data_IF_659179453245
#
_entry.id   IF_659179453245
#
_cell.length_a   1.000
_cell.length_b   1.000
_cell.length_c   1.000
_cell.angle_alpha   90.00
_cell.angle_beta   90.00
_cell.angle_gamma   90.00
#
_symmetry.space_group_name_H-M   'P 1'
#
loop_
_entity.id
_entity.type
_entity.pdbx_description
1 polymer ?
#
# COMPACT_ATOMS: atom_id res chain seq x y z
N UNK A 1 14.60 2.64 -45.77
CA UNK A 1 15.32 1.21 -45.76
C UNK A 1 14.58 1.38 -43.62
N UNK A 2 14.06 0.89 -43.73
CA UNK A 2 13.86 -0.89 -42.37
C UNK A 2 14.46 -0.45 -40.97
N UNK A 3 14.13 -1.07 -40.35
CA UNK A 3 12.92 -2.28 -39.62
C UNK A 3 13.01 -1.82 -38.06
N UNK A 4 11.33 -2.16 -37.55
CA UNK A 4 10.94 -1.85 -36.28
C UNK A 4 11.76 -3.44 -35.07
N UNK A 5 11.36 -2.77 -34.17
CA UNK A 5 10.93 -3.82 -33.02
C UNK A 5 10.59 -3.08 -31.77
N UNK A 6 9.14 -3.19 -31.45
CA UNK A 6 9.07 -4.49 -30.68
C UNK A 6 9.04 -4.25 -29.51
N UNK A 7 8.43 -4.22 -28.43
CA UNK A 7 7.61 -4.71 -27.23
C UNK A 7 6.20 -4.32 -26.57
N UNK A 8 5.61 -5.57 -26.77
CA UNK A 8 4.57 -5.73 -26.35
C UNK A 8 3.87 -5.73 -24.80
N UNK A 9 3.13 -4.67 -24.31
CA UNK A 9 2.27 -4.83 -23.03
C UNK A 9 1.06 -5.99 -23.22
N UNK A 10 1.75 -7.24 -23.04
CA UNK A 10 0.19 -8.56 -22.35
C UNK A 10 -0.63 -7.68 -21.61
N UNK A 11 -1.80 -7.25 -21.59
CA UNK A 11 -2.38 -6.51 -20.98
C UNK A 11 -3.55 -7.67 -20.87
N UNK A 12 -3.61 -8.64 -19.25
CA UNK A 12 -4.42 -10.41 -18.94
C UNK A 12 -5.72 -9.70 -19.44
N UNK A 13 -6.73 -10.09 -20.27
CA UNK A 13 -7.97 -9.78 -20.04
C UNK A 13 -8.67 -10.38 -18.69
N UNK A 14 -9.40 -9.72 -18.03
CA UNK A 14 -10.55 -10.28 -17.18
C UNK A 14 -11.62 -11.43 -17.56
N UNK A 15 -11.21 -12.65 -17.39
CA UNK A 15 -12.44 -13.83 -17.69
C UNK A 15 -13.38 -13.03 -17.17
N UNK A 16 -14.27 -12.80 -17.99
CA UNK A 16 -15.82 -12.37 -17.93
C UNK A 16 -16.06 -13.72 -18.43
N UNK A 17 -16.74 -14.72 -17.39
CA UNK A 17 -17.73 -15.84 -17.72
C UNK A 17 -18.74 -15.54 -18.40
N UNK A 18 -19.15 -15.27 -19.68
CA UNK A 18 -20.89 -15.06 -20.41
C UNK A 18 -21.43 -16.12 -19.98
N UNK A 19 -22.00 -16.07 -19.29
CA UNK A 19 -23.54 -16.64 -19.06
C UNK A 19 -23.86 -16.98 -20.08
N UNK A 20 -23.72 -18.15 -20.94
CA UNK A 20 -24.31 -18.86 -22.25
C UNK A 20 -26.07 -19.41 -21.46
N UNK A 21 -26.66 -18.24 -21.98
CA UNK A 21 -28.63 -18.63 -21.62
C UNK A 21 -28.60 -19.96 -22.40
N UNK A 22 -28.92 -21.12 -21.73
CA UNK A 22 -29.41 -22.00 -22.44
C UNK A 22 -30.97 -22.00 -22.46
N UNK A 23 -32.06 -21.34 -23.82
CA UNK A 23 -33.46 -21.37 -24.00
C UNK A 23 -33.85 -22.71 -23.79
N UNK A 24 -34.29 -23.59 -22.89
CA UNK A 24 -34.99 -24.55 -22.55
C UNK A 24 -36.55 -24.12 -22.86
N UNK A 25 -37.33 -23.95 -24.22
CA UNK A 25 -38.66 -23.96 -23.95
C UNK A 25 -39.53 -24.88 -23.35
N UNK A 26 -39.56 -25.46 -22.20
CA UNK A 26 -40.74 -26.27 -21.99
C UNK A 26 -42.22 -25.77 -22.21
N UNK A 27 -42.94 -26.46 -23.03
CA UNK A 27 -44.03 -26.29 -23.64
C UNK A 27 -44.47 -26.92 -22.23
N UNK A 28 -45.36 -26.05 -21.67
CA UNK A 28 -45.55 -26.78 -20.07
C UNK A 28 -47.66 -26.16 -20.96
N UNK A 29 -48.22 -27.69 -21.62
CA UNK A 29 -49.51 -27.09 -22.50
C UNK A 29 -50.69 -26.92 -21.49
N UNK A 30 -50.77 -25.55 -20.85
CA UNK A 30 -51.84 -24.57 -20.49
C UNK A 30 -53.55 -25.02 -20.50
N UNK A 31 -53.97 -26.00 -19.88
CA UNK A 31 -55.36 -25.99 -19.98
C UNK A 31 -56.22 -24.67 -19.60
N UNK A 32 -56.33 -23.64 -20.51
CA UNK A 32 -56.95 -22.41 -20.21
C UNK A 32 -58.48 -23.16 -19.84
N UNK A 33 -58.42 -22.68 -18.43
CA UNK A 33 -59.91 -22.63 -17.14
C UNK A 33 -60.05 -21.14 -17.38
N UNK A 34 -61.11 -20.84 -17.75
CA UNK A 34 -62.05 -19.21 -17.55
C UNK A 34 -61.84 -19.07 -16.26
N UNK A 35 -61.53 -17.35 -16.22
CA UNK A 35 -61.52 -16.90 -14.57
C UNK A 35 -62.29 -16.31 -14.18
N UNK A 36 -62.13 -17.23 -12.67
CA UNK A 36 -62.96 -17.34 -11.53
C UNK A 36 -62.33 -16.12 -10.71
N UNK A 37 -63.27 -15.28 -9.88
CA UNK A 37 -62.55 -14.41 -8.86
C UNK A 37 -61.49 -14.45 -8.09
N UNK A 38 -60.54 -13.04 -8.12
CA UNK A 38 -59.87 -12.92 -6.79
C UNK A 38 -59.98 -13.66 -5.40
N UNK A 39 -59.81 -14.56 -5.05
CA UNK A 39 -59.39 -15.30 -3.77
C UNK A 39 -58.08 -14.57 -3.06
N UNK A 40 -57.57 -14.94 -2.24
CA UNK A 40 -56.13 -14.86 -1.62
C UNK A 40 -55.29 -15.48 -2.42
N UNK A 41 -54.27 -15.04 -2.46
CA UNK A 41 -53.38 -15.45 -3.00
C UNK A 41 -52.46 -17.08 -2.55
N UNK A 42 -53.18 -17.80 -2.56
CA UNK A 42 -52.74 -19.42 -2.06
C UNK A 42 -51.05 -19.30 -3.05
N UNK A 43 -50.64 -18.98 -2.16
CA UNK A 43 -48.83 -19.07 -2.79
C UNK A 43 -48.95 -20.46 -2.45
N UNK A 44 -48.27 -21.06 -3.66
CA UNK A 44 -46.88 -22.09 -3.39
C UNK A 44 -45.73 -21.26 -2.73
N UNK A 45 -45.16 -21.98 -1.79
CA UNK A 45 -43.87 -21.75 -1.75
C UNK A 45 -42.85 -22.75 -1.79
N UNK A 46 -41.78 -22.93 -2.24
CA UNK A 46 -40.70 -23.78 -2.56
C UNK A 46 -39.35 -23.41 -2.05
N UNK A 47 -38.45 -23.96 -0.51
CA UNK A 47 -37.73 -23.56 0.12
C UNK A 47 -36.55 -25.13 -0.43
N UNK A 48 -35.58 -24.70 -0.46
CA UNK A 48 -34.49 -25.84 -0.95
C UNK A 48 -33.54 -25.39 0.10
N UNK A 49 -33.22 -26.24 1.37
CA UNK A 49 -31.93 -26.56 2.16
C UNK A 49 -30.97 -27.70 2.07
N UNK A 50 -29.49 -27.02 1.70
CA UNK A 50 -28.57 -28.43 1.78
C UNK A 50 -28.04 -28.51 3.09
N UNK A 51 -28.03 -30.58 3.12
CA UNK A 51 -27.44 -31.03 4.10
C UNK A 51 -26.13 -30.92 4.41
N UNK A 52 -25.45 -30.35 5.70
CA UNK A 52 -24.33 -30.27 5.78
C UNK A 52 -23.31 -31.91 5.24
N UNK A 53 -24.48 -32.80 6.21
CA UNK A 53 -23.68 -34.42 6.12
C UNK A 53 -23.69 -35.21 5.13
N UNK A 54 -24.26 -34.51 4.10
CA UNK A 54 -24.66 -35.50 2.99
C UNK A 54 -24.66 -34.91 1.54
N UNK A 55 -24.72 -33.24 1.95
CA UNK A 55 -24.98 -32.82 0.33
C UNK A 55 -26.17 -32.68 -0.15
N UNK A 56 -27.28 -33.49 0.19
CA UNK A 56 -28.18 -33.32 0.03
C UNK A 56 -29.42 -32.72 -0.19
N UNK A 57 -29.99 -32.01 -1.17
CA UNK A 57 -30.64 -30.95 -0.69
C UNK A 57 -31.85 -31.53 -1.00
N UNK A 58 -32.84 -30.58 0.44
CA UNK A 58 -34.19 -30.72 0.87
C UNK A 58 -35.03 -30.02 0.11
N UNK A 59 -35.85 -29.83 -0.75
CA UNK A 59 -37.24 -29.28 -0.89
C UNK A 59 -37.98 -29.56 -0.09
N UNK A 60 -38.30 -28.20 0.37
CA UNK A 60 -39.80 -28.02 1.40
C UNK A 60 -40.90 -26.93 0.77
N UNK A 61 -41.88 -27.88 0.35
CA UNK A 61 -43.66 -27.64 -0.43
C UNK A 61 -44.62 -26.94 0.48
N UNK A 62 -44.29 -25.60 0.66
CA UNK A 62 -45.63 -25.11 2.11
C UNK A 62 -46.98 -24.49 0.88
N UNK A 63 -47.70 -24.21 1.22
CA UNK A 63 -49.18 -23.19 0.63
C UNK A 63 -49.43 -23.05 2.20
N UNK A 64 -49.63 -21.59 2.56
CA UNK A 64 -50.00 -20.71 3.33
C UNK A 64 -49.71 -21.34 4.72
N UNK A 65 -48.53 -21.67 4.67
CA UNK A 65 -47.79 -21.96 5.57
C UNK A 65 -47.65 -22.88 6.22
N UNK A 66 -48.29 -24.20 5.12
CA UNK A 66 -48.90 -25.87 5.90
C UNK A 66 -48.41 -26.56 4.59
N UNK A 67 -47.70 -27.96 5.29
CA UNK A 67 -46.59 -28.70 4.32
C UNK A 67 -47.77 -29.23 3.00
N UNK A 68 -47.26 -29.45 2.29
CA UNK A 68 -47.91 -29.80 1.29
C UNK A 68 -47.39 -31.48 0.71
N UNK A 69 -48.42 -32.37 0.93
CA UNK A 69 -48.25 -33.99 0.35
C UNK A 69 -48.51 -33.87 -1.27
N UNK A 70 -48.15 -34.48 -2.02
CA UNK A 70 -47.98 -35.04 -3.22
C UNK A 70 -48.03 -33.92 -4.14
N UNK A 71 -47.33 -33.08 -3.29
CA UNK A 71 -47.01 -31.67 -4.59
C UNK A 71 -45.87 -32.27 -5.61
N UNK A 72 -46.16 -32.27 -7.29
CA UNK A 72 -45.32 -32.65 -8.09
C UNK A 72 -44.17 -31.75 -8.32
N UNK A 73 -42.86 -32.35 -8.07
CA UNK A 73 -41.30 -31.48 -8.55
C UNK A 73 -40.97 -32.23 -9.52
N UNK A 74 -40.86 -31.05 -10.52
CA UNK A 74 -39.93 -31.87 -12.01
C UNK A 74 -38.84 -30.57 -12.07
N UNK A 75 -37.54 -31.45 -11.87
CA UNK A 75 -36.04 -30.78 -11.91
C UNK A 75 -35.50 -31.02 -13.20
N UNK A 76 -35.45 -29.32 -13.83
CA UNK A 76 -34.29 -29.38 -14.45
C UNK A 76 -33.32 -29.01 -14.47
N UNK A 77 -32.13 -29.39 -14.83
CA UNK A 77 -30.90 -29.32 -14.49
C UNK A 77 -30.09 -29.61 -15.86
N UNK A 78 -28.86 -29.63 -15.72
CA UNK A 78 -27.43 -28.89 -17.10
C UNK A 78 -27.27 -31.11 -17.06
N UNK A 79 -26.33 -31.10 -17.67
CA UNK A 79 -25.89 -32.84 -18.32
C UNK A 79 -25.23 -33.06 -16.62
N UNK A 80 -24.55 -32.43 -15.83
CA UNK A 80 -23.83 -33.15 -15.06
C UNK A 80 -24.45 -33.63 -13.91
N UNK A 81 -25.92 -33.25 -13.86
CA UNK A 81 -26.46 -33.23 -12.52
C UNK A 81 -27.88 -34.34 -13.06
N UNK A 82 -28.43 -35.20 -11.87
CA UNK A 82 -29.24 -35.96 -12.67
C UNK A 82 -30.39 -36.29 -10.86
N UNK A 83 -31.23 -35.82 -10.97
CA UNK A 83 -32.43 -35.58 -9.74
C UNK A 83 -33.08 -36.88 -9.71
N UNK A 84 -32.56 -37.92 -10.96
CA UNK A 84 -33.70 -38.92 -10.81
C UNK A 84 -34.88 -38.62 -11.72
N UNK A 85 -36.10 -39.67 -11.80
CA UNK A 85 -37.47 -39.15 -11.75
C UNK A 85 -38.37 -38.35 -11.57
N UNK A 86 -39.34 -38.11 -11.68
CA UNK A 86 -40.45 -37.04 -11.60
C UNK A 86 -40.91 -37.11 -9.39
N UNK A 87 -40.52 -36.25 -8.95
CA UNK A 87 -40.66 -36.62 -7.50
C UNK A 87 -41.86 -36.14 -6.98
N UNK A 88 -42.66 -36.55 -6.27
CA UNK A 88 -43.89 -36.37 -5.79
C UNK A 88 -43.31 -36.03 -3.74
N UNK A 89 -43.41 -34.71 -3.25
CA UNK A 89 -43.53 -34.70 -2.07
C UNK A 89 -43.92 -35.62 -0.92
N UNK A 90 -43.19 -35.87 0.13
CA UNK A 90 -43.88 -37.02 1.12
C UNK A 90 -44.52 -35.90 2.06
N UNK A 91 -45.28 -37.23 3.56
CA UNK A 91 -46.26 -36.50 4.40
C UNK A 91 -45.74 -35.08 5.10
N UNK A 92 -44.21 -34.88 5.15
CA UNK A 92 -43.66 -34.20 6.01
C UNK A 92 -43.56 -32.24 4.52
N UNK A 93 -44.34 -32.38 3.37
CA UNK A 93 -44.42 -32.11 2.24
C UNK A 93 -42.88 -31.44 1.65
N UNK A 94 -41.54 -32.74 1.85
CA UNK A 94 -40.95 -32.49 1.46
C UNK A 94 -39.94 -33.83 0.54
N UNK A 95 -39.28 -33.06 -0.33
CA UNK A 95 -38.93 -34.23 -1.13
C UNK A 95 -36.80 -33.93 -1.71
N UNK A 96 -35.87 -35.06 -1.25
CA UNK A 96 -34.99 -35.07 -0.92
C UNK A 96 -34.39 -35.10 -2.90
N UNK A 97 -33.30 -34.02 -3.02
CA UNK A 97 -32.55 -33.93 -4.22
C UNK A 97 -30.91 -34.47 -3.89
N UNK A 98 -30.46 -35.83 -4.96
CA UNK A 98 -29.31 -36.04 -4.54
C UNK A 98 -28.29 -35.20 -4.50
N UNK A 99 -27.22 -35.53 -3.80
CA UNK A 99 -26.25 -34.09 -3.42
C UNK A 99 -25.81 -34.01 -5.51
N UNK A 100 -24.79 -33.08 -5.63
CA UNK A 100 -24.21 -32.57 -6.60
C UNK A 100 -22.91 -33.48 -6.83
N UNK A 101 -22.52 -34.18 -7.77
CA UNK A 101 -20.74 -34.57 -8.30
C UNK A 101 -19.97 -32.90 -8.39
N UNK A 102 -20.99 -32.14 -9.23
CA UNK A 102 -20.53 -30.66 -9.48
C UNK A 102 -21.20 -29.82 -9.36
N UNK A 103 -20.88 -28.89 -8.80
CA UNK A 103 -22.12 -27.53 -8.50
C UNK A 103 -22.90 -27.24 -9.75
N UNK A 104 -24.12 -27.64 -9.87
CA UNK A 104 -25.40 -26.95 -10.81
C UNK A 104 -26.29 -26.30 -11.05
N UNK A 105 -26.51 -25.25 -11.40
CA UNK A 105 -27.75 -24.82 -11.57
C UNK A 105 -29.18 -25.31 -11.71
N UNK A 106 -29.99 -25.63 -11.03
CA UNK A 106 -31.57 -26.53 -11.26
C UNK A 106 -32.48 -25.14 -11.00
N UNK A 107 -33.54 -25.83 -12.01
CA UNK A 107 -35.07 -25.33 -12.03
C UNK A 107 -35.53 -26.28 -11.70
N UNK A 108 -36.36 -25.69 -10.66
CA UNK A 108 -37.33 -26.75 -9.93
C UNK A 108 -39.14 -26.21 -10.06
N UNK A 109 -39.94 -27.21 -10.94
CA UNK A 109 -41.18 -26.40 -11.48
C UNK A 109 -42.07 -27.33 -10.05
N UNK A 110 -42.74 -26.72 -9.34
CA UNK A 110 -43.63 -27.66 -8.20
C UNK A 110 -44.83 -27.04 -8.99
N UNK A 111 -45.69 -28.29 -8.85
CA UNK A 111 -46.97 -27.95 -9.08
C UNK A 111 -48.29 -28.94 -8.07
N UNK A 112 -48.86 -27.78 -7.46
CA UNK A 112 -50.26 -28.47 -6.72
C UNK A 112 -51.42 -27.85 -6.58
N UNK A 113 -52.45 -28.69 -6.65
CA UNK A 113 -53.79 -28.41 -6.86
C UNK A 113 -54.27 -27.32 -7.93
N UNK A 114 -53.62 -27.19 -9.21
CA UNK A 114 -53.58 -26.93 -10.15
C UNK A 114 -52.40 -25.58 -10.16
N UNK A 115 -51.95 -24.99 -8.83
CA UNK A 115 -50.68 -24.08 -8.97
C UNK A 115 -49.30 -24.53 -9.02
N UNK A 116 -49.01 -23.23 -10.01
CA UNK A 116 -47.45 -24.00 -10.32
C UNK A 116 -46.61 -22.85 -9.89
N UNK A 117 -45.27 -23.08 -9.40
CA UNK A 117 -43.93 -22.90 -8.99
C UNK A 117 -42.64 -22.57 -9.82
N UNK A 118 -42.16 -21.61 -10.23
CA UNK A 118 -40.69 -22.27 -10.52
C UNK A 118 -39.63 -21.51 -9.53
N UNK A 119 -38.54 -22.33 -9.24
CA UNK A 119 -37.55 -22.00 -8.74
C UNK A 119 -36.93 -21.96 -8.85
N UNK A 120 -35.50 -21.19 -8.99
CA UNK A 120 -34.00 -21.37 -9.58
C UNK A 120 -33.38 -21.67 -8.38
N UNK A 121 -32.11 -22.59 -8.38
CA UNK A 121 -31.41 -22.78 -6.67
C UNK A 121 -30.03 -23.44 -7.70
N UNK A 122 -29.27 -23.14 -7.09
CA UNK A 122 -27.74 -23.70 -7.22
C UNK A 122 -27.35 -24.49 -6.45
N UNK A 123 -27.43 -25.89 -6.48
CA UNK A 123 -26.86 -27.02 -5.97
C UNK A 123 -25.17 -27.26 -5.62
N UNK A 124 -24.79 -26.63 -4.41
CA UNK A 124 -23.05 -27.03 -4.56
C UNK A 124 -22.66 -28.56 -4.40
N UNK A 125 -21.23 -28.97 -4.90
CA UNK A 125 -21.14 -30.26 -4.56
C UNK A 125 -20.19 -30.31 -3.00
N UNK A 126 -20.31 -31.11 -2.30
CA UNK A 126 -19.79 -31.39 -1.18
C UNK A 126 -18.03 -30.90 -1.48
N UNK A 127 -17.64 -30.86 -2.38
CA UNK A 127 -16.23 -30.67 -2.79
C UNK A 127 -16.21 -29.21 -2.43
N UNK A 128 -17.27 -28.36 -2.84
CA UNK A 128 -17.34 -27.23 -3.19
C UNK A 128 -17.92 -26.41 -1.97
N UNK A 129 -18.26 -26.91 -1.18
CA UNK A 129 -19.04 -26.31 0.13
C UNK A 129 -18.37 -25.68 1.56
N UNK A 130 -17.18 -25.85 1.31
CA UNK A 130 -16.04 -25.14 1.94
C UNK A 130 -15.74 -23.95 1.72
N UNK A 131 -16.09 -23.12 2.67
CA UNK A 131 -15.96 -21.61 1.98
C UNK A 131 -14.77 -20.66 3.17
N UNK A 132 -14.19 -20.22 3.26
CA UNK A 132 -13.24 -19.19 3.74
C UNK A 132 -13.13 -17.87 3.52
N UNK A 133 -13.08 -16.91 4.23
CA UNK A 133 -13.37 -15.70 4.18
C UNK A 133 -12.18 -15.16 5.33
N UNK A 134 -11.55 -14.26 4.64
CA UNK A 134 -10.76 -13.27 5.81
C UNK A 134 -11.24 -11.58 5.87
N UNK A 135 -11.41 -11.00 6.79
CA UNK A 135 -12.10 -9.78 7.32
C UNK A 135 -10.88 -8.90 8.40
N UNK A 136 -10.51 -8.02 8.02
CA UNK A 136 -9.93 -7.23 8.96
C UNK A 136 -9.66 -5.49 8.40
N UNK A 137 -9.82 -5.08 9.35
CA UNK A 137 -9.73 -3.48 9.75
C UNK A 137 -8.08 -3.33 9.97
N UNK A 138 -7.30 -1.99 9.08
CA UNK A 138 -5.85 -1.83 9.27
C UNK A 138 -5.49 -1.47 10.48
N UNK A 139 -4.39 -2.49 11.30
CA UNK A 139 -3.47 -2.20 11.91
C UNK A 139 -4.52 -3.26 12.93
N UNK A 140 -5.40 -3.95 12.60
CA UNK A 140 -6.21 -4.80 13.80
C UNK A 140 -5.97 -6.28 13.22
N UNK A 141 -6.57 -7.09 14.34
CA UNK A 141 -6.66 -8.56 13.80
C UNK A 141 -7.23 -9.03 12.95
N UNK A 142 -6.71 -9.97 12.32
CA UNK A 142 -7.69 -10.57 11.07
C UNK A 142 -8.79 -11.82 11.23
N UNK A 143 -10.21 -11.33 10.94
CA UNK A 143 -10.87 -12.80 11.56
C UNK A 143 -11.04 -13.52 10.21
N UNK A 144 -10.60 -14.97 10.33
CA UNK A 144 -10.96 -16.21 9.18
C UNK A 144 -12.25 -16.81 9.93
N UNK A 145 -13.11 -16.99 8.71
CA UNK A 145 -14.64 -17.36 9.08
C UNK A 145 -14.47 -18.71 8.32
N UNK A 146 -15.10 -19.78 8.62
CA UNK A 146 -15.04 -21.13 7.97
C UNK A 146 -16.50 -21.24 7.87
N UNK A 147 -16.89 -21.41 6.71
CA UNK A 147 -18.49 -21.76 6.80
C UNK A 147 -18.52 -23.06 5.75
N UNK A 148 -20.05 -24.16 5.82
CA UNK A 148 -20.03 -25.35 5.04
C UNK A 148 -21.14 -25.01 4.53
N UNK A 149 -21.74 -24.90 3.47
CA UNK A 149 -23.24 -24.33 3.16
C UNK A 149 -23.54 -23.47 3.62
N UNK A 150 -22.91 -22.01 4.33
CA UNK A 150 -23.01 -20.83 4.92
C UNK A 150 -23.50 -21.06 5.90
N UNK A 151 -23.63 -22.12 6.62
CA UNK A 151 -23.52 -22.29 8.24
C UNK A 151 -21.44 -22.36 8.89
N UNK A 152 -21.74 -22.07 10.11
CA UNK A 152 -20.27 -21.67 10.34
C UNK A 152 -19.85 -23.20 11.07
N UNK A 153 -18.19 -23.94 10.68
CA UNK A 153 -17.94 -25.10 10.94
C UNK A 153 -16.90 -24.71 12.21
N UNK A 154 -17.34 -25.39 13.48
CA UNK A 154 -16.10 -26.20 14.38
C UNK A 154 -15.08 -26.58 14.09
N UNK A 155 -13.95 -26.38 14.80
CA UNK A 155 -12.89 -27.18 14.99
C UNK A 155 -12.55 -27.50 13.46
N UNK A 156 -12.25 -26.51 12.25
CA UNK A 156 -12.18 -26.54 11.20
C UNK A 156 -10.33 -26.56 11.57
N UNK A 157 -9.47 -26.93 10.76
CA UNK A 157 -7.88 -26.49 10.83
C UNK A 157 -7.74 -25.50 9.96
N UNK A 158 -7.13 -24.73 10.20
CA UNK A 158 -6.67 -23.06 9.46
C UNK A 158 -5.41 -23.20 9.36
N UNK A 159 -4.65 -22.81 8.65
CA UNK A 159 -3.29 -22.66 8.23
C UNK A 159 -2.69 -21.43 6.98
N UNK A 160 -2.30 -20.49 7.52
CA UNK A 160 -1.86 -19.27 7.04
C UNK A 160 -0.04 -19.68 6.18
N UNK A 161 -0.44 -19.53 5.53
CA UNK A 161 1.38 -19.02 4.33
C UNK A 161 1.44 -17.64 3.64
N UNK A 162 2.26 -17.38 3.31
CA UNK A 162 2.76 -16.42 2.09
C UNK A 162 3.67 -16.85 1.62
N UNK A 163 4.16 -16.00 0.08
CA UNK A 163 5.22 -16.29 -0.59
C UNK A 163 6.18 -15.11 -0.39
N UNK A 164 5.75 -14.44 0.71
CA UNK A 164 7.11 -13.65 0.92
C UNK A 164 7.88 -14.12 1.82
N UNK A 165 8.88 -13.39 1.65
CA UNK A 165 10.16 -13.60 2.65
C UNK A 165 10.25 -12.90 3.76
N UNK A 166 9.12 -13.01 4.69
CA UNK A 166 8.55 -12.01 6.01
C UNK A 166 8.35 -12.70 7.16
N UNK A 167 8.56 -12.38 8.11
CA UNK A 167 7.96 -12.97 9.69
C UNK A 167 6.86 -12.14 9.53
N UNK A 168 5.99 -13.30 9.95
CA UNK A 168 4.05 -12.97 10.17
C UNK A 168 4.45 -14.02 11.45
N UNK A 169 3.64 -13.97 12.76
CA UNK A 169 3.34 -14.81 13.85
C UNK A 169 2.65 -15.98 13.27
N UNK A 170 1.36 -15.68 13.03
CA UNK A 170 0.56 -17.10 12.58
C UNK A 170 1.07 -17.69 11.16
N UNK A 171 2.33 -17.42 11.00
CA UNK A 171 2.78 -18.09 9.53
C UNK A 171 3.34 -19.71 10.44
N UNK A 172 3.03 -20.99 8.83
CA UNK A 172 2.91 -22.25 9.14
C UNK A 172 2.45 -22.80 10.59
N UNK A 173 1.65 -22.20 11.05
CA UNK A 173 1.08 -22.54 12.80
C UNK A 173 -0.68 -23.03 12.14
N UNK A 174 -0.79 -24.13 12.41
CA UNK A 174 -2.61 -24.71 12.82
C UNK A 174 -3.33 -24.21 14.11
N UNK A 175 -4.15 -22.89 13.38
CA UNK A 175 -5.46 -23.26 14.76
C UNK A 175 -6.47 -23.71 14.24
N UNK A 176 -7.72 -24.14 14.54
CA UNK A 176 -8.53 -24.24 15.38
C UNK A 176 -9.58 -22.98 14.60
N UNK A 177 -10.55 -23.30 14.31
CA UNK A 177 -12.08 -22.75 14.62
C UNK A 177 -13.13 -22.58 15.97
N UNK A 178 -13.14 -21.91 16.39
CA UNK A 178 -14.53 -21.73 17.48
C UNK A 178 -15.65 -22.55 16.93
N UNK A 179 -16.93 -22.27 17.78
CA UNK A 179 -18.45 -22.46 17.90
C UNK A 179 -18.75 -21.97 16.78
N UNK A 180 -18.44 -20.41 16.64
CA UNK A 180 -18.83 -19.49 15.30
C UNK A 180 -18.45 -19.72 14.26
N UNK A 181 -17.19 -21.07 13.46
CA UNK A 181 -16.65 -20.66 12.73
C UNK A 181 -15.45 -19.96 12.51
N UNK A 182 -14.77 -19.28 13.69
CA UNK A 182 -13.80 -18.00 13.91
C UNK A 182 -12.35 -18.61 13.74
N UNK A 183 -11.04 -17.77 13.75
CA UNK A 183 -10.92 -17.80 14.24
C UNK A 183 -9.60 -16.25 13.84
N UNK A 184 -9.03 -15.84 15.02
CA UNK A 184 -8.54 -14.46 15.09
C UNK A 184 -6.97 -14.76 14.33
N UNK A 185 -6.42 -14.06 13.61
CA UNK A 185 -5.36 -14.02 13.38
C UNK A 185 -4.51 -12.34 14.07
N UNK A 186 -3.20 -12.65 14.47
CA UNK A 186 -2.39 -11.09 14.97
C UNK A 186 -2.57 -10.00 13.72
N UNK A 187 -2.35 -9.19 14.20
CA UNK A 187 -2.22 -7.91 13.10
C UNK A 187 -0.62 -8.19 12.39
N UNK A 188 -0.31 -7.81 11.31
CA UNK A 188 0.67 -8.05 10.58
C UNK A 188 1.64 -6.57 11.14
N UNK A 189 2.84 -7.00 11.05
CA UNK A 189 3.82 -5.66 11.44
C UNK A 189 4.08 -4.52 10.22
N UNK A 190 3.92 -5.16 8.79
CA UNK A 190 4.07 -4.62 8.03
C UNK A 190 2.58 -5.31 6.90
N UNK A 191 2.44 -4.85 6.08
CA UNK A 191 1.72 -5.05 4.92
C UNK A 191 2.08 -6.23 4.44
N UNK A 192 1.23 -6.94 4.08
CA UNK A 192 1.96 -8.88 3.38
C UNK A 192 0.46 -9.51 2.97
N UNK A 193 0.38 -10.15 2.00
CA UNK A 193 -0.67 -10.91 0.96
C UNK A 193 -0.06 -12.53 1.82
N UNK A 194 -1.49 -12.97 2.64
CA UNK A 194 -1.55 -14.57 2.79
C UNK A 194 -2.33 -14.87 2.41
N UNK A 195 -2.24 -16.45 1.70
CA UNK A 195 -3.00 -17.51 1.38
C UNK A 195 -3.11 -18.30 2.19
N UNK A 196 -4.60 -18.25 2.72
CA UNK A 196 -5.77 -18.98 4.39
C UNK A 196 -6.14 -20.00 3.43
N UNK A 197 -5.41 -21.56 4.23
CA UNK A 197 -5.96 -22.62 3.59
C UNK A 197 -7.10 -23.21 4.80
N UNK A 198 -8.50 -23.83 5.00
CA UNK A 198 -8.93 -24.58 6.02
C UNK A 198 -9.61 -25.27 5.60
N UNK A 199 -8.93 -26.96 6.44
CA UNK A 199 -9.42 -27.81 6.23
C UNK A 199 -10.46 -28.62 7.06
N UNK A 200 -11.03 -29.40 6.77
CA UNK A 200 -12.38 -30.57 7.63
C UNK A 200 -12.75 -31.43 6.67
N UNK A 201 -12.54 -32.71 7.62
CA UNK A 201 -12.71 -34.43 7.20
C UNK A 201 -11.89 -34.20 5.60
N UNK A 202 -12.18 -34.67 5.01
CA UNK A 202 -11.53 -34.62 3.37
C UNK A 202 -12.01 -32.96 2.64
N UNK A 203 -12.90 -32.07 3.11
CA UNK A 203 -12.68 -30.76 2.18
C UNK A 203 -11.63 -30.29 2.67
N UNK A 204 -11.12 -29.25 1.34
CA UNK A 204 -10.29 -28.01 2.13
C UNK A 204 -10.96 -26.78 1.21
N UNK A 205 -11.01 -25.67 1.45
CA UNK A 205 -11.05 -24.47 1.10
C UNK A 205 -9.92 -23.68 1.30
N UNK A 206 -9.27 -22.42 -0.20
CA UNK A 206 -8.13 -21.71 0.37
C UNK A 206 -8.83 -20.05 -0.32
N UNK A 207 -8.47 -19.29 0.56
CA UNK A 207 -8.22 -17.84 -0.12
C UNK A 207 -7.65 -17.07 -0.13
N UNK A 208 -7.12 -16.34 -0.89
CA UNK A 208 -6.32 -14.88 -0.75
C UNK A 208 -6.21 -13.94 -0.13
N UNK A 209 -5.41 -13.12 1.00
CA UNK A 209 -5.97 -12.24 1.54
C UNK A 209 -5.03 -11.13 1.66
N UNK A 210 -5.17 -9.49 1.43
CA UNK A 210 -4.04 -8.20 2.12
C UNK A 210 -4.15 -8.26 3.34
N UNK A 211 -3.11 -8.48 4.36
CA UNK A 211 -3.43 -8.23 5.80
C UNK A 211 -2.60 -7.09 5.95
N UNK A 212 -3.21 -5.46 6.52
CA UNK A 212 -2.63 -4.37 6.16
C UNK A 212 -2.22 -3.90 7.56
N UNK A 213 -0.95 -3.39 8.00
CA UNK A 213 -0.58 -3.08 9.34
C UNK A 213 -0.85 -1.86 9.67
N UNK A 214 -0.43 -1.58 10.57
CA UNK A 214 -1.04 -0.19 11.35
C UNK A 214 0.23 1.19 10.66
N UNK A 215 -0.50 1.92 9.22
CA UNK A 215 0.19 3.38 9.65
C UNK A 215 0.79 4.46 10.34
N UNK A 216 1.46 4.61 10.78
CA UNK A 216 1.80 5.63 11.36
C UNK A 216 2.21 6.92 10.41
N UNK A 217 1.70 7.93 10.82
CA UNK A 217 1.15 9.34 9.50
C UNK A 217 1.90 10.41 10.36
N UNK A 218 2.56 11.29 10.18
CA UNK A 218 3.14 12.73 10.41
C UNK A 218 3.19 13.53 9.52
N UNK A 219 1.81 14.81 10.50
CA UNK A 219 1.78 15.75 9.19
C UNK A 219 2.61 16.97 9.82
N UNK A 220 3.33 18.00 8.80
CA UNK A 220 3.70 19.41 9.71
C UNK A 220 3.53 20.46 8.49
N UNK A 221 3.06 21.41 9.46
CA UNK A 221 2.73 22.42 8.85
C UNK A 221 2.93 24.18 9.59
N UNK A 222 2.80 25.28 8.54
CA UNK A 222 3.43 26.38 9.22
C UNK A 222 2.46 27.14 9.73
N UNK A 223 1.47 27.30 10.54
CA UNK A 223 0.32 27.94 11.05
C UNK A 223 0.61 29.73 10.79
N UNK A 224 -0.55 30.26 10.26
CA UNK A 224 -0.50 31.93 10.60
C UNK A 224 0.05 32.74 11.37
N UNK A 225 0.19 32.16 12.21
CA UNK A 225 1.61 32.89 13.45
C UNK A 225 2.92 32.27 13.25
N UNK A 226 3.26 31.62 12.05
CA UNK A 226 4.28 31.50 11.61
C UNK A 226 4.96 30.16 12.46
N UNK A 227 3.96 29.49 13.39
CA UNK A 227 4.43 28.39 14.39
C UNK A 227 4.18 26.99 13.81
N UNK A 228 5.43 26.05 14.05
CA UNK A 228 5.39 24.52 13.07
C UNK A 228 4.63 23.78 13.96
N UNK A 229 3.49 23.70 14.04
CA UNK A 229 2.33 22.75 13.99
C UNK A 229 2.88 21.29 13.13
N UNK A 230 3.05 20.34 13.92
CA UNK A 230 3.04 18.96 14.20
C UNK A 230 1.97 18.02 14.80
N UNK A 231 1.06 17.13 13.69
CA UNK A 231 0.09 16.25 14.11
C UNK A 231 0.71 14.80 13.79
N UNK A 232 0.56 13.62 14.74
CA UNK A 232 1.27 12.42 13.97
C UNK A 232 0.44 11.74 14.95
N UNK A 233 -0.71 11.06 13.75
CA UNK A 233 -1.59 10.10 13.95
C UNK A 233 -1.31 8.68 13.60
N UNK A 234 -2.51 7.80 13.72
CA UNK A 234 -2.36 6.28 13.85
C UNK A 234 -3.73 5.68 13.17
N UNK A 235 -3.87 5.38 11.81
CA UNK A 235 -5.02 5.24 10.95
C UNK A 235 -6.44 6.55 11.20
N UNK A 236 -5.53 7.34 11.12
CA UNK A 236 -6.35 9.04 11.49
C UNK A 236 -6.45 9.79 12.97
N UNK A 237 -6.58 8.58 14.09
CA UNK A 237 -6.22 9.02 15.51
C UNK A 237 -5.20 9.48 15.75
N UNK A 238 -5.16 10.29 16.90
CA UNK A 238 -3.98 11.29 17.39
C UNK A 238 -3.25 10.10 17.99
N UNK A 239 -1.86 9.92 18.09
CA UNK A 239 -1.22 9.20 19.01
C UNK A 239 -0.84 9.86 20.23
N UNK A 240 -0.86 9.67 21.54
CA UNK A 240 -0.62 9.85 22.20
C UNK A 240 0.74 9.69 22.81
N UNK A 241 1.98 10.79 23.18
CA UNK A 241 3.41 10.53 23.63
C UNK A 241 4.18 10.82 22.50
N UNK A 242 4.05 10.63 21.22
CA UNK A 242 4.37 10.26 20.00
C UNK A 242 5.86 10.81 20.31
N UNK A 243 7.30 10.04 20.12
CA UNK A 243 8.11 10.64 20.11
C UNK A 243 8.59 11.31 18.66
N UNK A 244 8.53 12.72 18.69
CA UNK A 244 8.89 13.68 17.31
C UNK A 244 10.37 14.01 17.03
N UNK A 245 11.28 13.56 16.17
CA UNK A 245 12.60 14.27 16.08
C UNK A 245 12.32 15.30 15.07
N UNK A 246 13.00 16.77 15.57
CA UNK A 246 12.97 17.76 13.75
C UNK A 246 14.27 17.76 13.91
N UNK A 247 15.00 17.99 13.01
CA UNK A 247 16.14 18.17 12.44
C UNK A 247 16.00 19.10 10.83
N UNK A 248 17.01 20.13 10.59
CA UNK A 248 17.34 21.03 10.25
C UNK A 248 18.15 21.05 9.65
N UNK A 249 18.36 21.69 8.04
CA UNK A 249 19.73 21.89 7.42
C UNK A 249 20.76 22.98 8.33
N UNK A 250 19.91 24.07 8.80
CA UNK A 250 20.41 25.30 9.08
C UNK A 250 20.16 25.06 10.54
N UNK A 251 20.66 26.10 11.35
CA UNK A 251 20.59 25.48 13.00
C UNK A 251 18.85 26.37 13.25
N UNK A 252 18.19 25.16 13.52
CA UNK A 252 16.41 25.56 13.97
C UNK A 252 16.24 25.82 15.78
N UNK A 253 16.29 26.43 16.23
CA UNK A 253 16.21 26.35 17.98
C UNK A 253 15.27 25.37 18.36
N UNK A 254 14.93 24.37 17.68
CA UNK A 254 13.80 23.37 18.42
C UNK A 254 14.18 22.44 17.15
N UNK A 255 15.69 22.40 16.89
CA UNK A 255 16.23 21.00 16.33
C UNK A 255 16.34 19.73 17.91
N UNK A 256 16.11 18.66 17.54
CA UNK A 256 16.28 17.41 18.26
C UNK A 256 14.88 16.81 18.78
N UNK A 257 14.84 16.33 19.36
CA UNK A 257 13.61 14.86 20.25
C UNK A 257 12.65 15.98 21.25
N UNK A 258 11.51 15.90 20.73
CA UNK A 258 10.61 16.45 21.47
C UNK A 258 9.12 15.28 21.73
N UNK A 259 8.12 15.45 22.61
CA UNK A 259 7.15 14.49 22.67
C UNK A 259 5.82 15.36 22.27
N UNK A 260 4.83 14.37 21.46
CA UNK A 260 3.53 14.74 20.80
C UNK A 260 2.27 14.10 21.94
N UNK A 261 2.52 15.11 23.65
CA UNK A 261 1.74 14.81 24.59
C UNK A 261 -0.01 13.72 23.78
N UNK A 262 -0.32 14.90 23.35
CA UNK A 262 -1.64 14.17 22.21
C UNK A 262 -1.56 14.22 21.21
N UNK A 263 -0.77 13.55 20.39
CA UNK A 263 -0.50 13.38 19.22
C UNK A 263 -0.49 15.09 18.19
N UNK A 264 -0.15 15.86 19.25
CA UNK A 264 -0.05 17.22 18.58
C UNK A 264 1.30 17.85 19.47
N UNK A 265 2.53 18.24 18.61
CA UNK A 265 3.02 19.63 18.71
C UNK A 265 3.22 21.13 18.18
N UNK A 266 3.20 22.19 18.73
CA UNK A 266 3.47 23.26 18.21
C UNK A 266 4.87 24.01 18.72
N UNK A 267 5.79 24.32 17.91
CA UNK A 267 7.05 24.75 18.04
C UNK A 267 7.22 25.89 17.54
N UNK A 268 7.69 26.76 18.48
CA UNK A 268 7.63 28.58 18.06
C UNK A 268 8.26 28.89 16.74
N UNK A 269 8.04 30.11 16.12
CA UNK A 269 8.50 30.16 14.68
C UNK A 269 9.97 30.60 14.36
N UNK A 270 10.83 29.94 13.40
CA UNK A 270 12.26 30.10 13.06
C UNK A 270 12.11 31.69 12.99
N UNK A 271 13.55 31.74 13.25
CA UNK A 271 14.32 33.12 12.88
C UNK A 271 14.79 33.75 11.87
N UNK A 272 14.84 32.11 11.03
CA UNK A 272 15.25 32.49 9.87
C UNK A 272 14.96 31.32 9.12
N UNK A 273 14.78 31.36 7.53
CA UNK A 273 14.05 30.57 6.69
C UNK A 273 14.58 29.20 6.82
N UNK A 274 13.64 28.14 7.37
CA UNK A 274 14.65 26.74 6.93
C UNK A 274 13.78 25.82 6.23
N UNK A 275 14.20 25.12 6.16
CA UNK A 275 13.72 23.31 5.46
C UNK A 275 13.82 22.63 6.94
N UNK A 276 12.93 21.79 7.64
CA UNK A 276 12.32 21.06 8.75
C UNK A 276 12.32 19.88 8.58
N UNK A 277 12.81 18.91 8.94
CA UNK A 277 12.28 17.03 8.15
C UNK A 277 12.04 16.91 9.52
N UNK A 278 10.63 16.17 10.54
CA UNK A 278 10.13 15.76 10.90
C UNK A 278 10.20 14.28 11.04
N UNK A 279 10.70 13.40 11.90
CA UNK A 279 10.31 12.58 11.69
C UNK A 279 9.39 11.77 12.58
N UNK A 280 8.22 11.13 13.10
CA UNK A 280 7.85 10.98 14.24
C UNK A 280 7.80 8.82 14.10
N UNK A 281 7.99 8.56 15.71
CA UNK A 281 8.41 7.21 16.11
C UNK A 281 6.86 6.63 17.40
N UNK A 282 6.68 5.65 17.21
CA UNK A 282 5.54 5.36 18.23
C UNK A 282 6.41 3.94 17.86
N UNK A 283 6.43 3.24 19.61
CA UNK A 283 7.26 1.86 19.70
C UNK A 283 8.38 1.89 18.54
N UNK A 284 8.12 0.92 17.62
CA UNK A 284 8.93 0.54 16.51
C UNK A 284 8.56 1.23 14.60
N UNK A 285 7.46 1.84 14.99
CA UNK A 285 7.53 2.46 13.67
C UNK A 285 7.36 3.85 13.61
N UNK A 286 7.75 4.41 11.91
CA UNK A 286 7.76 5.79 11.74
C UNK A 286 7.71 6.29 11.13
N UNK A 287 7.12 7.48 10.90
CA UNK A 287 6.78 8.44 9.69
C UNK A 287 7.41 9.55 10.00
N UNK A 288 7.69 10.15 8.64
CA UNK A 288 8.62 11.25 8.12
C UNK A 288 7.85 12.31 7.21
N UNK A 289 8.31 13.50 7.32
CA UNK A 289 7.48 14.42 6.50
C UNK A 289 8.79 15.67 6.99
N UNK A 290 8.69 16.42 5.50
CA UNK A 290 9.70 17.87 5.61
C UNK A 290 8.60 19.17 5.36
N UNK A 291 9.02 20.30 6.06
CA UNK A 291 8.51 21.58 5.71
C UNK A 291 9.27 22.86 5.55
N UNK A 292 8.73 23.52 4.56
CA UNK A 292 9.42 25.06 4.59
C UNK A 292 8.91 25.77 5.40
N UNK A 293 9.71 26.47 6.86
CA UNK A 293 9.32 27.29 7.30
C UNK A 293 9.75 28.81 7.00
N UNK A 294 9.06 29.64 7.16
CA UNK A 294 9.35 30.71 6.85
C UNK A 294 9.60 31.90 7.88
N UNK A 295 10.12 32.69 8.67
CA UNK A 295 11.03 33.49 9.53
C UNK A 295 9.85 34.64 9.54
N UNK A 296 9.12 35.03 10.48
CA UNK A 296 7.98 36.00 10.73
C UNK A 296 8.97 37.74 9.92
N UNK A 297 10.30 37.85 10.65
CA UNK A 297 10.87 38.84 10.01
C UNK A 297 11.05 38.90 8.55
N UNK A 298 11.06 38.00 7.68
CA UNK A 298 11.16 37.72 5.77
C UNK A 298 10.06 37.49 5.22
N UNK A 299 9.18 38.34 5.75
CA UNK A 299 8.75 39.47 5.07
C UNK A 299 9.51 40.28 4.74
N UNK A 300 10.09 39.65 3.57
CA UNK A 300 11.72 40.64 3.25
C UNK A 300 11.51 42.01 3.27
N UNK A 301 12.38 43.08 3.86
CA UNK A 301 12.54 44.29 4.12
C UNK A 301 12.86 44.37 2.41
N UNK A 302 13.44 43.19 1.27
CA UNK A 302 13.43 43.70 -0.07
C UNK A 302 12.26 43.21 -0.49
N UNK A 303 11.41 42.96 -0.17
CA UNK A 303 9.71 42.63 -0.84
C UNK A 303 8.91 43.84 -0.65
N UNK A 304 9.23 44.75 0.43
CA UNK A 304 8.97 45.89 0.95
C UNK A 304 9.48 47.05 0.31
N UNK A 305 10.77 47.42 0.33
CA UNK A 305 11.82 48.10 -0.92
C UNK A 305 11.08 47.93 -2.36
N UNK A 306 11.36 46.62 -2.79
CA UNK A 306 10.49 46.32 -4.12
C UNK A 306 9.33 46.55 -4.56
N UNK A 307 8.44 46.57 -3.50
CA UNK A 307 7.08 47.34 -3.61
C UNK A 307 7.25 48.89 -3.93
N UNK A 308 7.93 49.30 -2.93
CA UNK A 308 7.91 50.92 -2.68
C UNK A 308 8.39 51.09 -3.84
N UNK A 309 9.70 50.66 -4.47
CA UNK A 309 10.26 50.77 -6.05
C UNK A 309 9.27 50.97 -6.81
N UNK A 310 8.37 50.02 -6.97
CA UNK A 310 7.58 49.71 -8.19
C UNK A 310 6.47 50.50 -7.79
N UNK A 311 6.25 50.98 -7.16
CA UNK A 311 4.62 51.70 -6.54
C UNK A 311 5.34 53.64 -6.76
N UNK A 312 6.59 53.69 -6.30
CA UNK A 312 7.60 55.05 -6.85
C UNK A 312 7.94 55.02 -8.50
N UNK A 313 8.20 54.44 -9.14
CA UNK A 313 8.67 54.47 -10.70
C UNK A 313 6.75 54.74 -11.14
N UNK A 314 6.06 54.14 -10.35
CA UNK A 314 4.59 54.07 -10.95
C UNK A 314 3.81 55.77 -10.95
N UNK A 315 4.49 56.04 -9.68
CA UNK A 315 4.36 57.72 -9.63
C UNK A 315 4.99 58.75 -10.59
N UNK A 316 6.14 58.20 -10.94
CA UNK A 316 7.10 58.73 -11.33
C UNK A 316 6.65 59.08 -13.03
N UNK A 317 6.47 57.88 -13.52
CA UNK A 317 5.31 57.95 -14.64
C UNK A 317 4.20 58.14 -15.11
N UNK A 318 3.44 58.66 -13.64
CA UNK A 318 2.05 58.68 -14.27
C UNK A 318 2.31 60.74 -13.82
N UNK A 319 3.16 61.28 -12.97
CA UNK A 319 3.41 62.86 -13.18
C UNK A 319 4.25 63.42 -13.73
N UNK A 320 4.01 64.58 -14.80
CA UNK A 320 5.13 65.06 -15.57
C UNK A 320 6.36 66.01 -14.49
N UNK A 321 7.45 64.80 -14.32
CA UNK A 321 8.58 65.17 -13.30
C UNK A 321 9.47 65.96 -14.08
N UNK A 322 9.58 67.00 -13.28
CA UNK A 322 11.25 67.88 -13.86
C UNK A 322 12.83 66.79 -13.53
N UNK A 323 13.13 66.48 -14.76
CA UNK A 323 14.25 66.05 -15.44
C UNK A 323 14.66 64.68 -15.14
N UNK A 324 15.30 64.08 -15.44
CA UNK A 324 15.64 62.76 -15.75
C UNK A 324 15.13 61.80 -14.07
N UNK A 325 14.29 60.68 -14.71
CA UNK A 325 13.85 60.08 -14.41
C UNK A 325 14.63 58.88 -13.50
N UNK A 326 15.53 58.41 -14.37
CA UNK A 326 16.70 58.15 -13.57
C UNK A 326 17.79 58.45 -12.17
N UNK A 327 17.41 60.12 -12.41
CA UNK A 327 17.79 60.47 -10.80
C UNK A 327 16.97 59.85 -9.53
N UNK A 328 15.40 60.04 -9.58
CA UNK A 328 14.42 60.10 -8.75
C UNK A 328 14.68 58.22 -8.61
N UNK A 329 15.05 57.77 -9.44
CA UNK A 329 14.99 56.60 -8.66
C UNK A 329 16.18 56.52 -8.01
N UNK A 330 17.60 56.54 -8.20
CA UNK A 330 18.92 56.94 -7.81
C UNK A 330 18.69 57.36 -6.32
N UNK A 331 18.15 57.95 -6.23
CA UNK A 331 17.82 58.77 -4.98
C UNK A 331 16.85 57.87 -4.03
N UNK A 332 15.44 57.41 -4.30
CA UNK A 332 15.05 56.79 -3.96
C UNK A 332 15.31 55.61 -3.58
N UNK A 333 16.30 54.63 -4.25
CA UNK A 333 17.39 53.46 -4.01
C UNK A 333 18.05 53.87 -3.04
N UNK A 334 19.04 54.95 -2.72
CA UNK A 334 20.03 55.53 -2.08
C UNK A 334 19.65 55.31 -0.86
N UNK A 335 18.13 55.97 -0.21
CA UNK A 335 17.76 56.85 0.79
C UNK A 335 16.81 55.76 1.21
N UNK A 336 16.58 54.49 0.28
CA UNK A 336 15.55 53.23 1.56
C UNK A 336 16.59 51.96 1.14
N UNK A 337 17.85 51.97 0.64
CA UNK A 337 18.12 50.59 0.43
C UNK A 337 17.88 50.21 2.17
N UNK A 338 17.96 48.73 2.17
CA UNK A 338 17.45 47.87 3.11
C UNK A 338 19.11 47.98 3.74
N UNK A 339 20.43 47.71 2.80
CA UNK A 339 21.71 47.65 2.94
C UNK A 339 22.38 48.83 3.77
N UNK A 340 21.49 49.81 3.62
CA UNK A 340 22.23 51.29 4.35
C UNK A 340 22.52 51.26 5.68
N UNK A 341 22.19 50.46 6.22
CA UNK A 341 22.19 50.15 7.95
C UNK A 341 23.51 50.04 8.55
N UNK A 342 23.55 48.62 7.28
CA UNK A 342 24.86 47.37 7.57
C UNK A 342 26.11 48.08 7.28
N UNK A 343 26.71 49.63 7.15
CA UNK A 343 27.67 49.98 6.09
C UNK A 343 28.36 49.88 4.87
N UNK A 344 27.06 48.65 4.18
CA UNK A 344 27.62 48.37 2.64
C UNK A 344 26.46 49.09 2.17
N UNK A 345 26.76 50.60 2.17
CA UNK A 345 26.11 51.25 1.44
C UNK A 345 27.06 51.51 -0.19
N UNK A 346 26.52 51.84 -1.50
CA UNK A 346 27.37 51.84 -2.43
C UNK A 346 28.74 52.84 -2.19
N UNK A 347 29.71 52.58 -3.22
CA UNK A 347 31.32 53.08 -2.92
C UNK A 347 30.96 54.15 -2.70
N UNK A 348 31.56 55.39 -2.47
CA UNK A 348 32.06 56.46 -1.87
C UNK A 348 32.21 57.08 -2.99
N UNK A 349 32.65 56.91 -3.87
CA UNK A 349 33.07 57.31 -5.38
C UNK A 349 31.92 57.18 -6.80
N UNK A 350 30.30 57.41 -6.27
CA UNK A 350 29.66 57.37 -6.86
C UNK A 350 29.31 58.54 -7.37
N UNK A 351 30.50 59.29 -8.24
CA UNK A 351 30.39 60.63 -8.32
C UNK A 351 29.10 61.52 -8.61
N UNK A 352 28.51 62.27 -8.08
CA UNK A 352 27.15 63.30 -8.76
C UNK A 352 27.88 64.32 -9.04
N UNK A 353 27.36 65.16 -10.24
CA UNK A 353 28.31 65.89 -10.83
C UNK A 353 28.55 67.84 -10.16
N UNK A 354 27.87 67.67 -8.79
CA UNK A 354 28.37 69.28 -8.02
C UNK A 354 29.02 69.11 -7.09
N UNK A 355 30.38 68.84 -6.79
CA UNK A 355 31.73 69.29 -5.94
C UNK A 355 31.93 70.81 -6.17
N UNK A 356 31.30 71.60 -6.11
CA UNK A 356 31.54 72.61 -6.06
C UNK A 356 32.02 73.22 -4.36
N UNK A 357 33.40 73.84 -4.72
CA UNK A 357 33.60 74.50 -3.56
C UNK A 357 34.40 74.11 -2.16
N UNK A 358 35.16 73.55 -1.50
CA UNK A 358 35.90 74.19 -0.35
C UNK A 358 37.25 74.17 -0.45
N UNK A 359 38.14 75.35 -0.41
CA UNK A 359 38.99 76.19 -0.41
C UNK A 359 39.37 76.43 0.82
N UNK A 360 40.47 75.91 1.63
CA UNK A 360 41.08 76.55 2.66
C UNK A 360 42.62 75.32 3.03
N UNK A 361 43.57 75.36 2.69
CA UNK A 361 44.51 76.16 3.34
C UNK A 361 44.73 75.70 4.72
N UNK A 362 45.68 75.60 5.40
CA UNK A 362 47.64 75.34 4.98
C UNK A 362 47.76 74.36 6.05
N UNK A 363 48.77 73.50 5.63
CA UNK A 363 50.21 73.85 5.65
C UNK A 363 51.14 72.96 5.24
N UNK A 364 52.49 72.78 3.89
CA UNK A 364 53.35 72.67 3.70
C UNK A 364 54.18 72.20 4.97
N UNK A 365 55.18 71.23 4.76
CA UNK A 365 56.56 71.39 4.50
C UNK A 365 56.96 70.06 4.40
N UNK A 366 57.36 70.17 3.23
CA UNK A 366 59.00 69.41 2.61
C UNK A 366 58.79 67.84 2.43
N UNK A 367 59.03 67.43 1.43
CA UNK A 367 60.21 66.65 0.27
C UNK A 367 60.52 66.20 -0.87
N UNK A 368 60.98 67.04 -1.38
CA UNK A 368 60.72 66.56 -3.01
C UNK A 368 60.90 65.21 -3.34
N UNK A 369 59.90 65.05 -4.84
CA UNK A 369 60.79 64.60 -5.97
C UNK A 369 59.77 63.59 -6.56
N UNK A 370 59.33 64.35 -7.90
CA UNK A 370 59.70 64.15 -9.47
C UNK A 370 58.85 62.96 -9.38
N UNK A 371 57.68 62.63 -10.65
CA UNK A 371 57.05 62.51 -11.80
C UNK A 371 56.85 60.80 -11.52
N UNK A 372 55.64 60.78 -12.16
CA UNK A 372 54.77 59.70 -13.09
C UNK A 372 55.23 58.43 -13.13
N UNK A 373 54.43 57.47 -12.59
CA UNK A 373 53.64 56.37 -13.34
C UNK A 373 53.40 55.48 -12.76
N UNK A 374 52.31 55.52 -12.51
CA UNK A 374 51.18 54.15 -12.00
C UNK A 374 51.34 52.90 -12.97
N UNK A 375 52.58 52.34 -13.35
CA UNK A 375 52.51 51.06 -13.87
C UNK A 375 52.97 49.55 -12.56
N UNK A 376 52.72 48.65 -13.66
CA UNK A 376 52.44 47.44 -12.81
C UNK A 376 54.14 47.24 -12.17
N UNK A 377 54.12 46.47 -10.76
CA UNK A 377 55.88 46.26 -10.29
C UNK A 377 56.04 44.64 -11.06
N UNK A 378 56.95 44.69 -12.26
CA UNK A 378 57.08 43.29 -12.06
C UNK A 378 58.66 43.70 -11.68
N UNK A 379 59.14 42.25 -10.79
CA UNK A 379 60.27 41.61 -10.50
C UNK A 379 60.22 39.86 -10.89
N UNK A 380 61.29 39.91 -12.31
CA UNK A 380 61.84 38.74 -12.53
C UNK A 380 62.88 39.30 -12.10
N UNK A 381 63.71 38.76 -11.31
CA UNK A 381 65.25 38.42 -10.91
C UNK A 381 65.87 36.97 -11.52
N UNK A 382 66.75 37.41 -12.75
CA UNK A 382 67.42 36.65 -13.27
C UNK A 382 68.99 36.40 -12.84
N UNK A 383 69.64 35.25 -12.97
CA UNK A 383 70.65 34.34 -12.56
C UNK A 383 70.89 32.97 -12.82
N UNK A 384 71.10 32.46 -13.55
CA UNK A 384 71.30 31.07 -13.48
C UNK A 384 73.28 30.88 -13.30
N UNK A 385 73.59 29.82 -13.49
CA UNK A 385 73.01 28.83 -14.08
C UNK A 385 73.86 27.34 -13.36
N UNK A 386 73.35 25.96 -14.73
CA UNK A 386 74.03 24.69 -14.43
C UNK A 386 73.52 23.87 -13.65
N UNK A 387 72.80 23.15 -14.43
CA UNK A 387 72.71 21.48 -14.54
C UNK A 387 73.47 20.81 -13.43
N UNK A 388 72.89 19.74 -12.77
CA UNK A 388 73.60 18.58 -13.07
C UNK A 388 72.83 17.29 -12.68
N UNK A 389 71.90 16.39 -13.31
CA UNK A 389 71.25 15.63 -12.63
C UNK A 389 71.27 14.93 -11.81
N UNK A 390 70.05 14.57 -10.78
CA UNK A 390 70.02 13.50 -10.17
C UNK A 390 68.62 13.08 -9.72
N UNK A 391 67.72 11.78 -10.51
CA UNK A 391 66.51 11.32 -9.92
C UNK A 391 64.98 12.28 -9.76
N UNK A 392 64.69 11.53 -10.28
CA UNK A 392 63.04 11.90 -9.75
C UNK A 392 62.22 11.48 -8.28
N UNK A 393 62.05 11.92 -7.49
CA UNK A 393 61.71 11.16 -6.03
C UNK A 393 60.30 10.29 -6.05
N UNK A 394 60.60 9.30 -5.33
CA UNK A 394 59.75 8.24 -4.94
C UNK A 394 59.09 8.70 -3.62
N UNK A 395 57.54 8.50 -3.96
CA UNK A 395 56.97 7.99 -2.82
C UNK A 395 55.20 9.46 -2.44
N UNK A 396 54.39 8.45 -2.94
CA UNK A 396 53.37 8.10 -2.28
C UNK A 396 52.14 9.26 -2.19
N UNK A 397 51.34 9.89 -2.33
CA UNK A 397 50.15 8.60 -2.91
C UNK A 397 48.74 9.74 -3.47
N UNK A 398 48.41 9.71 -4.24
CA UNK A 398 46.88 9.75 -4.56
C UNK A 398 45.83 8.73 -5.36
N UNK A 399 44.72 8.78 -5.48
CA UNK A 399 43.75 8.13 -6.34
C UNK A 399 42.93 7.25 -5.38
N UNK A 400 41.28 7.42 -5.36
CA UNK A 400 40.42 7.70 -6.61
C UNK A 400 40.13 6.10 -7.18
N UNK A 401 38.71 5.61 -7.44
CA UNK A 401 38.04 5.53 -8.57
C UNK A 401 37.65 3.84 -8.15
N UNK A 402 36.79 3.61 -8.38
CA UNK A 402 35.25 2.98 -8.56
C UNK A 402 35.86 1.85 -9.90
N UNK A 403 34.28 0.78 -10.52
CA UNK A 403 34.29 -0.38 -10.79
C UNK A 403 35.13 -0.86 -12.07
N UNK A 404 35.58 -1.88 -12.40
CA UNK A 404 34.74 -2.68 -13.50
C UNK A 404 35.67 -3.93 -13.63
N UNK A 405 34.68 -5.05 -13.35
CA UNK A 405 35.14 -6.62 -13.58
C UNK A 405 35.12 -7.61 -15.00
N UNK A 406 35.97 -7.63 -15.58
CA UNK A 406 36.15 -8.13 -16.82
C UNK A 406 37.67 -9.34 -16.61
N UNK A 407 36.80 -11.07 -16.17
CA UNK A 407 37.97 -11.53 -15.95
C UNK A 407 37.49 -12.61 -17.12
N UNK A 408 38.24 -12.55 -17.75
CA UNK A 408 38.26 -14.00 -18.92
C UNK A 408 39.82 -14.57 -18.66
N UNK A 409 39.88 -15.92 -18.79
CA UNK A 409 40.81 -16.97 -19.44
C UNK A 409 41.13 -17.76 -18.28
N UNK A 410 40.93 -19.42 -18.32
CA UNK A 410 41.15 -20.33 -18.71
C UNK A 410 42.29 -21.05 -17.62
N UNK A 411 42.52 -22.08 -16.90
CA UNK A 411 42.33 -23.41 -18.33
C UNK A 411 42.73 -24.57 -16.87
N UNK A 412 41.92 -25.76 -16.72
CA UNK A 412 42.36 -27.32 -16.56
C UNK A 412 41.28 -28.44 -15.99
N UNK A 413 41.20 -29.00 -17.13
CA UNK A 413 40.97 -30.77 -17.63
C UNK A 413 40.83 -31.21 -16.11
N UNK A 414 39.15 -32.20 -16.58
CA UNK A 414 39.29 -33.55 -16.07
C UNK A 414 38.00 -33.70 -16.77
N UNK A 415 37.90 -34.55 -17.22
CA UNK A 415 36.66 -35.56 -17.81
C UNK A 415 35.77 -36.34 -16.78
N UNK A 416 34.65 -36.97 -17.00
CA UNK A 416 34.01 -37.40 -15.93
C UNK A 416 34.07 -38.89 -15.95
N UNK A 417 33.93 -39.91 -14.82
CA UNK A 417 33.98 -41.21 -14.59
C UNK A 417 32.42 -41.90 -14.19
N UNK A 418 32.38 -42.71 -15.04
CA UNK A 418 31.34 -43.50 -14.71
C UNK A 418 30.66 -44.27 -13.62
N UNK A 419 29.31 -44.52 -12.88
CA UNK A 419 28.93 -45.95 -12.33
C UNK A 419 30.17 -46.86 -12.42
N UNK A 420 30.72 -47.58 -10.93
CA UNK A 420 30.47 -49.33 -10.93
C UNK A 420 30.23 -49.62 -9.36
N UNK A 421 29.36 -50.42 -9.02
CA UNK A 421 29.22 -51.60 -8.46
C UNK A 421 29.82 -51.72 -6.98
N UNK A 422 29.06 -52.17 -5.87
CA UNK A 422 29.34 -53.08 -4.81
C UNK A 422 29.86 -52.74 -3.63
N UNK A 423 29.97 -53.24 -1.85
CA UNK A 423 29.19 -54.37 -1.55
C UNK A 423 29.31 -54.57 -0.19
N UNK A 424 28.67 -55.16 0.36
CA UNK A 424 28.38 -55.30 1.46
C UNK A 424 28.14 -55.41 3.08
N UNK A 425 26.93 -55.83 3.38
CA UNK A 425 26.78 -56.96 4.43
C UNK A 425 26.89 -56.38 5.91
N UNK A 426 25.77 -57.08 6.72
CA UNK A 426 24.98 -58.10 6.91
C UNK A 426 24.09 -57.76 7.88
N UNK A 427 22.89 -58.35 8.44
CA UNK A 427 22.47 -59.68 9.06
C UNK A 427 21.08 -59.31 8.91
N UNK A 428 20.69 -60.44 9.10
CA UNK A 428 19.61 -61.22 8.53
C UNK A 428 18.96 -61.00 10.42
N UNK A 429 17.57 -61.37 10.10
CA UNK A 429 16.67 -62.33 11.24
C UNK A 429 15.21 -62.16 10.23
N UNK A 430 14.77 -63.23 9.54
CA UNK A 430 13.47 -63.26 9.51
C UNK A 430 13.00 -64.10 11.18
N UNK A 431 11.61 -63.58 11.51
CA UNK A 431 11.04 -64.68 12.48
C UNK A 431 9.78 -64.50 12.67
N UNK A 432 8.90 -65.15 11.89
CA UNK A 432 7.39 -65.37 11.66
C UNK A 432 6.52 -65.54 12.70
N UNK A 433 5.56 -65.11 12.89
CA UNK A 433 3.78 -66.05 13.25
C UNK A 433 3.08 -65.34 14.56
N UNK A 434 2.23 -64.57 14.67
CA UNK A 434 0.86 -65.21 14.87
C UNK A 434 0.61 -64.89 16.00
N UNK A 435 -0.66 -63.76 16.50
CA UNK A 435 -1.54 -64.03 17.40
C UNK A 435 -2.85 -62.94 16.99
N UNK A 436 -3.84 -62.67 16.75
CA UNK A 436 -4.54 -64.01 15.98
C UNK A 436 -6.08 -62.58 16.93
N UNK A 437 -6.93 -62.80 16.05
CA UNK A 437 -8.35 -62.02 16.33
C UNK A 437 -8.48 -62.44 17.83
N UNK A 438 -9.55 -61.58 18.53
CA UNK A 438 -10.51 -61.92 19.81
C UNK A 438 -12.00 -61.36 18.80
N UNK A 439 -13.23 -61.59 18.88
CA UNK A 439 -14.13 -61.76 19.95
C UNK A 439 -13.90 -63.25 19.84
N UNK A 440 -15.18 -64.08 20.66
CA UNK A 440 -16.13 -63.13 21.66
C UNK A 440 -15.92 -64.04 23.09
N UNK A 441 -16.98 -63.37 23.76
CA UNK A 441 -17.64 -64.15 25.03
C UNK A 441 -18.84 -63.30 25.51
N UNK A 442 -19.79 -64.03 25.92
CA UNK A 442 -21.56 -63.89 26.64
C UNK A 442 -21.22 -63.74 28.31
N UNK A 443 -22.06 -62.38 28.77
CA UNK A 443 -22.73 -63.12 29.72
C UNK A 443 -23.66 -62.23 30.33
N UNK A 444 -24.69 -62.37 31.08
CA UNK A 444 -25.78 -61.47 30.83
C UNK A 444 -26.04 -60.87 32.35
N UNK A 445 -26.51 -59.40 32.45
CA UNK A 445 -27.58 -59.75 33.87
C UNK A 445 -28.40 -58.14 33.24
#
# INVERSE_FOLDING_TARGET
METARKAGLVMTPNRTQTLSALVALLVVAAVAVPAVAAADAETLAVDVEQQRDSGEAVVTVTENDTVVENATVQVTAPENYSAGEAMTTDSNGTVVLPAPNESADVTLAVAHGGTNVTRNVTLVAPAESLDVTVEQDAGERAIVTVTQYGEPVENASVTVTTEENVSYAALNETHETDVNGTVELPAPDDDLTVTVSATVDDLNATTTATLTATDLSVAATQTDDGELAIDVTEDGDHVENATVTVESGNQYEHDGTHTAPNGTLTLSPPTENVTVYVTATVEDERATTSVDLVAENDTTANNDFATSLVAFIGFLQSEDVDGPIGQHIADFVHANNPAAGNGQGPPDHAGGPNGADDAGNDTDEDDETDDDRNGPPSFANAGGPDEHDQGPPVEHAPSDERPDGENDSDDERHGPPEFVDGDDEDTEDEDSDDSGPGPPDHAAN
#
